data_IF_284933886132
#
_entry.id   IF_284933886132
#
_cell.length_a   1.000
_cell.length_b   1.000
_cell.length_c   1.000
_cell.angle_alpha   90.00
_cell.angle_beta   90.00
_cell.angle_gamma   90.00
#
_symmetry.space_group_name_H-M   'P 1'
#
loop_
_entity.id
_entity.type
_entity.pdbx_description
1 polymer ?
#
# COMPACT_ATOMS: atom_id res chain seq x y z
N UNK A 1 18.86 17.15 7.38
CA UNK A 1 18.08 17.75 5.93
C UNK A 1 17.04 17.17 6.16
N UNK A 2 15.89 17.64 6.35
CA UNK A 2 14.59 17.26 6.60
C UNK A 2 13.53 17.80 5.29
N UNK A 3 13.61 17.07 4.75
CA UNK A 3 12.33 16.53 2.93
C UNK A 3 10.98 16.82 3.78
N UNK A 4 9.79 17.47 3.31
CA UNK A 4 8.74 17.50 3.22
C UNK A 4 7.83 18.30 1.88
N UNK A 5 7.89 16.84 1.67
CA UNK A 5 7.00 17.54 -0.27
C UNK A 5 5.64 17.64 0.16
N UNK A 6 5.46 18.81 -0.54
CA UNK A 6 3.63 19.11 -0.66
C UNK A 6 2.48 18.21 -1.82
N UNK A 7 3.46 17.68 -2.41
CA UNK A 7 2.83 16.47 -2.99
C UNK A 7 3.83 15.50 -3.89
N UNK A 8 3.49 14.09 -4.01
CA UNK A 8 4.00 13.35 -4.77
C UNK A 8 3.09 12.53 -5.98
N UNK A 9 4.24 12.22 -6.75
CA UNK A 9 3.16 11.04 -7.71
C UNK A 9 4.49 9.96 -8.40
N UNK A 10 4.13 8.86 -7.74
CA UNK A 10 5.61 7.67 -7.79
C UNK A 10 4.67 6.38 -8.54
N UNK A 11 5.47 5.69 -9.85
CA UNK A 11 5.24 4.70 -9.85
C UNK A 11 6.27 3.92 -9.86
N UNK A 12 5.74 2.81 -8.83
CA UNK A 12 6.37 1.74 -9.22
C UNK A 12 6.32 0.82 -10.15
N UNK A 13 6.75 -0.10 -10.58
CA UNK A 13 6.31 -1.38 -11.88
C UNK A 13 7.72 -2.45 -11.32
N UNK A 14 6.62 -3.70 -11.07
CA UNK A 14 6.94 -4.83 -10.56
C UNK A 14 6.63 -5.78 -12.17
N UNK A 15 8.17 -6.41 -12.26
CA UNK A 15 8.23 -7.34 -13.31
C UNK A 15 6.90 -8.56 -12.97
N UNK A 16 6.70 -9.25 -14.01
CA UNK A 16 5.78 -10.89 -14.04
C UNK A 16 6.63 -11.61 -13.00
N UNK A 17 5.38 -12.36 -12.26
CA UNK A 17 6.27 -13.40 -11.10
C UNK A 17 5.40 -14.53 -11.26
N UNK A 18 6.17 -15.62 -11.73
CA UNK A 18 5.67 -16.78 -12.06
C UNK A 18 4.39 -16.80 -13.08
N UNK A 19 2.79 -17.13 -12.36
CA UNK A 19 2.11 -16.80 -13.17
C UNK A 19 1.12 -15.51 -13.49
N UNK A 20 2.03 -15.13 -12.53
CA UNK A 20 1.08 -13.34 -11.96
C UNK A 20 1.62 -12.39 -13.07
N UNK A 21 1.01 -11.56 -13.98
CA UNK A 21 1.79 -10.31 -14.73
C UNK A 21 2.33 -9.52 -14.09
N UNK A 22 3.04 -8.90 -14.72
CA UNK A 22 3.71 -6.68 -14.68
C UNK A 22 2.65 -6.76 -14.08
N UNK A 23 3.12 -5.42 -12.98
CA UNK A 23 1.74 -4.48 -11.97
C UNK A 23 2.86 -3.65 -12.16
N UNK A 24 1.94 -2.93 -12.30
CA UNK A 24 2.26 -1.01 -12.13
C UNK A 24 1.34 -0.56 -10.80
N UNK A 25 2.29 0.11 -9.79
CA UNK A 25 1.49 0.56 -8.68
C UNK A 25 2.05 2.18 -8.98
N UNK A 26 0.84 3.33 -8.82
CA UNK A 26 0.58 4.91 -8.88
C UNK A 26 0.28 5.24 -7.94
N UNK A 27 1.30 5.97 -7.00
CA UNK A 27 0.78 6.45 -6.21
C UNK A 27 0.66 8.07 -6.11
N UNK A 28 -0.32 8.46 -5.77
CA UNK A 28 -0.57 9.86 -5.50
C UNK A 28 -1.10 10.15 -4.22
N UNK A 29 0.11 11.43 -3.91
CA UNK A 29 -0.70 12.21 -2.58
C UNK A 29 -0.57 13.80 -2.66
N UNK A 30 -0.99 14.46 -1.85
CA UNK A 30 -1.05 16.36 -2.03
C UNK A 30 -2.46 16.71 -1.99
N UNK A 31 -2.36 17.54 -1.22
CA UNK A 31 -3.43 17.99 -1.41
C UNK A 31 -4.74 18.12 -2.43
N UNK A 32 -3.88 18.49 -3.40
CA UNK A 32 -4.60 19.09 -4.98
C UNK A 32 -4.18 17.77 -6.01
N UNK A 33 -3.47 16.42 -5.35
CA UNK A 33 -2.84 15.77 -6.57
C UNK A 33 -3.97 14.18 -6.59
N UNK A 34 -5.32 14.62 -7.28
CA UNK A 34 -5.92 13.59 -7.80
C UNK A 34 -5.21 12.43 -8.88
N UNK A 35 -5.40 11.56 -8.60
CA UNK A 35 -5.40 10.46 -9.88
C UNK A 35 -6.27 10.56 -11.00
N UNK A 36 -5.51 9.97 -11.81
CA UNK A 36 -6.71 9.90 -13.31
C UNK A 36 -8.07 8.97 -12.74
N UNK A 37 -9.20 9.43 -12.53
CA UNK A 37 -9.94 8.60 -12.24
C UNK A 37 -11.24 8.06 -13.06
N UNK A 38 -11.40 6.48 -12.94
CA UNK A 38 -12.24 5.46 -14.26
C UNK A 38 -13.32 6.69 -14.04
N UNK A 39 -13.82 6.23 -15.85
CA UNK A 39 -15.43 6.48 -16.05
C UNK A 39 -16.06 5.74 -15.18
N UNK A 40 -17.51 6.21 -14.61
CA UNK A 40 -18.25 5.20 -13.28
C UNK A 40 -17.33 5.28 -11.86
N UNK A 41 -16.74 6.00 -11.49
CA UNK A 41 -15.85 6.03 -10.13
C UNK A 41 -16.74 6.86 -9.17
N UNK A 42 -17.57 7.75 -9.36
CA UNK A 42 -18.33 8.80 -8.41
C UNK A 42 -17.92 9.37 -7.45
N UNK A 43 -18.44 9.47 -6.03
CA UNK A 43 -17.72 9.80 -4.75
C UNK A 43 -17.26 8.63 -4.59
N UNK A 44 -15.77 8.62 -3.59
CA UNK A 44 -15.54 8.04 -2.82
C UNK A 44 -15.92 7.64 -1.29
N UNK A 45 -16.65 6.47 -0.79
CA UNK A 45 -16.80 6.39 0.57
C UNK A 45 -16.54 7.18 1.77
N UNK A 46 -16.35 7.21 3.16
CA UNK A 46 -15.75 7.72 4.23
C UNK A 46 -15.89 6.65 5.05
N UNK A 47 -14.83 6.14 5.53
CA UNK A 47 -14.56 4.86 7.05
C UNK A 47 -15.62 5.70 7.93
N UNK A 48 -16.95 4.76 8.46
CA UNK A 48 -17.60 5.87 9.76
C UNK A 48 -16.77 5.45 10.76
N UNK A 49 -15.23 4.76 11.09
CA UNK A 49 -14.95 4.60 12.18
C UNK A 49 -13.00 5.01 11.92
N UNK A 50 -13.47 6.07 11.28
CA UNK A 50 -12.45 7.06 11.07
C UNK A 50 -12.10 7.74 13.04
N UNK A 51 -11.28 7.72 13.72
CA UNK A 51 -11.55 8.67 15.00
C UNK A 51 -11.72 10.17 14.68
N UNK A 52 -11.98 10.92 15.23
CA UNK A 52 -11.79 12.45 15.63
C UNK A 52 -9.84 12.63 15.43
N UNK A 53 -9.34 13.43 14.41
CA UNK A 53 -8.00 14.19 14.66
C UNK A 53 -7.83 15.04 15.87
N UNK A 54 -7.05 15.66 16.11
CA UNK A 54 -6.59 16.95 17.52
C UNK A 54 -6.65 18.14 16.29
N UNK A 55 -7.43 17.95 14.76
CA UNK A 55 -7.12 18.77 14.29
C UNK A 55 -9.05 19.67 13.82
N UNK A 56 -9.39 17.99 14.57
CA UNK A 56 -11.28 18.29 14.34
C UNK A 56 -11.68 17.16 13.46
N UNK A 57 -13.03 17.60 13.22
CA UNK A 57 -13.70 16.40 12.35
C UNK A 57 -13.28 16.41 10.92
N UNK A 58 -12.94 14.88 10.25
CA UNK A 58 -12.63 15.00 9.01
C UNK A 58 -14.19 15.34 7.91
N UNK A 59 -13.59 16.72 7.59
CA UNK A 59 -14.03 17.14 6.11
C UNK A 59 -14.65 15.78 4.54
N UNK A 60 -16.10 15.94 4.68
CA UNK A 60 -16.33 15.12 3.25
C UNK A 60 -15.95 15.24 2.46
N UNK A 61 -14.77 14.89 1.52
CA UNK A 61 -14.48 15.72 0.58
C UNK A 61 -15.45 14.07 -0.64
N UNK A 62 -15.08 14.85 -1.75
CA UNK A 62 -16.07 14.32 -2.91
C UNK A 62 -14.83 12.64 -3.51
N UNK A 63 -13.64 12.98 -3.23
CA UNK A 63 -12.47 12.22 -3.01
C UNK A 63 -11.86 11.95 -2.29
N UNK A 64 -12.18 10.44 -1.39
CA UNK A 64 -11.32 10.71 -0.04
C UNK A 64 -9.98 9.54 -0.44
N UNK A 65 -8.86 9.34 0.40
CA UNK A 65 -7.68 8.45 0.16
C UNK A 65 -8.48 6.64 0.14
N UNK A 66 -7.73 6.35 -0.87
CA UNK A 66 -8.46 5.08 -1.49
C UNK A 66 -7.51 4.65 -2.32
N UNK A 67 -8.14 3.65 -3.16
CA UNK A 67 -7.14 2.61 -4.11
C UNK A 67 -8.34 2.01 -5.32
N UNK A 68 -7.36 2.34 -6.57
CA UNK A 68 -8.26 1.41 -7.50
C UNK A 68 -7.77 0.61 -8.39
N UNK A 69 -8.20 -0.40 -8.81
CA UNK A 69 -7.49 -1.83 -9.18
C UNK A 69 -8.27 -1.79 -10.64
N UNK A 70 -6.99 -1.79 -11.78
CA UNK A 70 -7.56 -1.78 -13.25
C UNK A 70 -7.59 -3.60 -13.38
N UNK A 71 -7.98 -4.18 -13.78
CA UNK A 71 -7.49 -5.61 -14.70
C UNK A 71 -8.26 -4.92 -16.28
N UNK A 72 -8.06 -5.99 -16.74
CA UNK A 72 -8.18 -5.96 -18.57
C UNK A 72 -10.10 -5.65 -18.58
N UNK A 73 -10.66 -6.41 -17.62
CA UNK A 73 -12.10 -6.02 -17.99
C UNK A 73 -13.08 -5.29 -16.67
N UNK A 74 -12.27 -5.71 -15.16
CA UNK A 74 -12.98 -5.01 -14.38
C UNK A 74 -12.22 -4.12 -13.72
N UNK A 75 -12.56 -3.11 -13.23
CA UNK A 75 -12.11 -1.91 -12.28
C UNK A 75 -12.74 -2.31 -11.13
N UNK A 76 -11.76 -2.19 -10.00
CA UNK A 76 -12.28 -2.08 -8.47
C UNK A 76 -12.08 -0.89 -8.04
N UNK A 77 -12.72 -0.12 -7.19
CA UNK A 77 -12.63 1.03 -6.62
C UNK A 77 -12.63 0.38 -4.70
N UNK A 78 -11.76 0.80 -3.96
CA UNK A 78 -12.28 0.81 -2.47
C UNK A 78 -11.60 2.39 -1.95
N UNK A 79 -12.33 2.27 -0.40
CA UNK A 79 -11.91 3.48 0.29
C UNK A 79 -10.72 3.00 1.00
N UNK A 80 -10.09 3.60 2.05
CA UNK A 80 -9.31 3.52 2.52
C UNK A 80 -8.94 2.05 3.29
N UNK A 81 -7.83 1.78 3.58
CA UNK A 81 -7.71 0.72 5.01
C UNK A 81 -8.37 -0.53 4.00
N UNK A 82 -9.18 -1.83 5.29
CA UNK A 82 -9.55 -2.75 5.04
C UNK A 82 -11.20 -2.87 3.94
N UNK A 83 -11.30 -1.39 3.78
CA UNK A 83 -12.66 -0.91 3.15
C UNK A 83 -12.68 -2.33 1.99
N UNK A 84 -14.08 -2.68 1.97
CA UNK A 84 -14.55 -3.75 0.82
C UNK A 84 -14.00 -3.33 -0.62
N UNK A 85 -13.58 -3.58 -1.93
CA UNK A 85 -13.60 -2.83 -3.10
C UNK A 85 -15.11 -3.69 -3.70
N UNK A 86 -15.72 -2.09 -4.41
CA UNK A 86 -16.75 -2.95 -5.46
C UNK A 86 -15.86 -2.63 -6.77
N UNK A 87 -17.12 -3.17 -7.86
CA UNK A 87 -16.85 -3.26 -9.33
C UNK A 87 -17.64 -2.16 -9.88
N UNK A 88 -17.03 -1.58 -10.53
CA UNK A 88 -17.30 -0.22 -11.22
C UNK A 88 -17.37 -0.20 -12.73
N UNK A 89 -18.47 0.11 -13.78
CA UNK A 89 -19.26 0.14 -13.38
C UNK A 89 -20.13 -0.62 -12.81
N UNK A 90 -21.63 0.01 -12.08
CA UNK A 90 -22.69 -1.19 -11.58
C UNK A 90 -22.73 -1.96 -12.24
N UNK A 91 -23.13 -1.95 -13.57
CA UNK A 91 -23.43 -2.85 -14.32
C UNK A 91 -22.54 -4.22 -14.45
N UNK A 92 -21.76 -3.74 -14.32
CA UNK A 92 -20.50 -4.98 -14.30
C UNK A 92 -19.80 -5.78 -12.83
N UNK A 93 -20.78 -4.77 -11.90
CA UNK A 93 -21.11 -5.43 -10.54
C UNK A 93 -22.04 -6.50 -10.60
N UNK A 94 -23.38 -6.53 -11.08
CA UNK A 94 -24.46 -6.97 -11.77
C UNK A 94 -24.15 -8.11 -12.22
N UNK A 95 -22.84 -7.99 -13.19
CA UNK A 95 -22.86 -9.26 -14.06
C UNK A 95 -21.96 -9.75 -13.26
N UNK A 96 -21.45 -9.55 -12.36
CA UNK A 96 -19.94 -10.64 -11.67
C UNK A 96 -20.85 -11.11 -10.14
N UNK A 97 -21.82 -10.92 -9.60
CA UNK A 97 -22.67 -10.73 -8.61
C UNK A 97 -22.86 -12.18 -8.49
N UNK A 98 -23.18 -12.79 -9.43
CA UNK A 98 -23.70 -14.82 -8.91
C UNK A 98 -22.09 -15.09 -8.99
N UNK A 99 -21.27 -14.75 -9.53
CA UNK A 99 -19.93 -15.64 -9.65
C UNK A 99 -18.66 -15.24 -8.76
N UNK A 100 -19.31 -14.24 -7.97
CA UNK A 100 -18.18 -13.76 -6.91
C UNK A 100 -17.64 -15.03 -5.58
N UNK A 101 -17.32 -15.24 -5.08
CA UNK A 101 -17.02 -16.47 -4.11
C UNK A 101 -17.46 -15.73 -2.74
N UNK A 102 -18.32 -16.63 -2.33
CA UNK A 102 -18.43 -16.08 -0.52
C UNK A 102 -17.35 -15.94 0.20
N UNK A 103 -17.29 -14.85 1.13
CA UNK A 103 -16.08 -14.17 1.64
C UNK A 103 -16.93 -14.67 2.88
N UNK A 104 -15.58 -15.98 3.96
CA UNK A 104 -16.09 -16.14 5.04
C UNK A 104 -15.65 -14.76 6.21
N UNK A 105 -16.68 -14.38 7.44
CA UNK A 105 -16.46 -13.22 8.11
C UNK A 105 -15.47 -13.54 8.95
N UNK A 106 -14.28 -12.23 9.05
CA UNK A 106 -13.29 -12.50 9.90
C UNK A 106 -13.70 -12.76 11.36
N UNK A 107 -12.95 -13.80 11.98
CA UNK A 107 -13.23 -14.95 13.08
C UNK A 107 -13.60 -13.19 14.69
N UNK A 108 -12.41 -12.70 14.21
CA UNK A 108 -11.95 -11.75 15.13
C UNK A 108 -11.48 -10.39 14.66
N UNK A 109 -11.49 -9.41 15.30
CA UNK A 109 -11.24 -7.81 14.53
C UNK A 109 -9.36 -7.73 14.78
N UNK A 110 -8.91 -6.25 14.63
CA UNK A 110 -7.92 -6.52 14.62
C UNK A 110 -6.67 -6.51 16.02
N UNK A 111 -7.37 -6.28 16.88
CA UNK A 111 -6.86 -5.79 18.08
C UNK A 111 -7.01 -7.49 18.87
N UNK A 112 -8.16 -8.05 18.69
CA UNK A 112 -8.06 -9.37 18.92
C UNK A 112 -7.64 -10.45 18.18
N UNK A 113 -6.78 -10.11 16.88
CA UNK A 113 -6.23 -11.29 16.22
C UNK A 113 -5.34 -11.05 16.39
N UNK A 114 -4.58 -9.97 17.01
CA UNK A 114 -3.47 -10.08 17.82
C UNK A 114 -2.92 -10.72 19.00
N UNK A 115 -3.76 -10.55 20.18
CA UNK A 115 -3.87 -11.46 21.23
C UNK A 115 -4.17 -12.76 21.13
N UNK A 116 -4.96 -13.51 20.09
CA UNK A 116 -4.76 -14.37 19.13
C UNK A 116 -4.09 -15.49 19.16
N UNK A 117 -3.63 -14.97 18.26
CA UNK A 117 -2.39 -15.34 17.18
C UNK A 117 -0.81 -15.06 18.45
N UNK A 118 -0.68 -14.07 19.62
CA UNK A 118 0.02 -14.52 20.44
C UNK A 118 -0.22 -15.92 21.62
N UNK A 119 -1.48 -16.26 21.16
CA UNK A 119 -1.51 -17.41 21.86
C UNK A 119 -1.36 -19.01 20.89
N UNK A 120 -1.37 -18.89 19.95
CA UNK A 120 -1.57 -19.39 18.97
C UNK A 120 -2.95 -20.31 18.46
N UNK A 121 -4.15 -19.42 19.53
CA UNK A 121 -5.03 -19.61 18.95
C UNK A 121 -5.94 -19.80 17.54
N UNK A 122 -5.23 -17.90 16.95
CA UNK A 122 -5.44 -17.81 15.31
C UNK A 122 -3.74 -17.60 14.68
N UNK A 123 -3.99 -17.70 13.41
CA UNK A 123 -3.07 -17.13 12.37
C UNK A 123 -3.06 -15.88 12.52
N UNK A 124 -1.94 -14.96 12.52
CA UNK A 124 -1.71 -13.47 12.08
C UNK A 124 -2.39 -12.99 10.76
N UNK A 125 -3.13 -12.35 10.50
CA UNK A 125 -3.21 -11.55 9.53
C UNK A 125 -2.46 -10.58 9.15
N UNK A 126 -1.38 -10.06 9.79
CA UNK A 126 -0.66 -9.47 9.00
C UNK A 126 0.96 -9.85 9.68
N UNK A 127 1.11 -10.87 9.07
CA UNK A 127 2.67 -11.61 9.04
C UNK A 127 3.86 -11.00 8.77
N UNK A 128 4.98 -10.82 8.97
CA UNK A 128 6.12 -9.94 8.86
C UNK A 128 6.63 -10.42 7.14
N UNK A 129 6.18 -12.12 6.91
CA UNK A 129 6.76 -12.23 5.88
C UNK A 129 5.69 -11.68 4.20
N UNK A 130 4.63 -10.89 4.71
CA UNK A 130 4.20 -9.75 3.78
C UNK A 130 4.58 -8.34 3.98
N UNK A 131 4.83 -8.32 5.46
CA UNK A 131 5.01 -6.94 6.02
C UNK A 131 6.93 -6.37 5.61
N UNK A 132 7.43 -6.92 5.62
CA UNK A 132 9.08 -7.11 5.60
C UNK A 132 9.21 -6.45 4.22
N UNK A 133 8.57 -7.52 3.10
CA UNK A 133 8.67 -6.64 1.23
C UNK A 133 7.94 -5.35 1.31
N UNK A 134 6.76 -5.39 1.72
CA UNK A 134 5.98 -4.37 1.59
C UNK A 134 6.79 -3.22 2.48
N UNK A 135 7.38 -3.45 2.97
CA UNK A 135 8.35 -1.70 4.33
C UNK A 135 9.03 -1.69 3.27
N UNK A 136 10.02 -2.38 2.36
CA UNK A 136 11.10 -2.33 1.26
C UNK A 136 10.76 -1.83 0.47
N UNK A 137 9.40 -1.66 0.02
CA UNK A 137 8.69 -1.13 -1.68
C UNK A 137 8.45 0.16 -1.12
N UNK A 138 8.01 0.71 -0.25
CA UNK A 138 7.80 2.24 0.94
C UNK A 138 9.23 2.75 1.32
N UNK A 139 10.05 2.23 1.43
CA UNK A 139 11.42 2.51 1.70
C UNK A 139 12.03 2.86 0.34
N UNK A 140 11.88 2.09 -0.92
CA UNK A 140 12.41 2.51 -1.86
C UNK A 140 11.29 3.79 -2.94
N UNK A 141 10.58 4.16 -2.54
CA UNK A 141 9.64 5.22 -2.95
C UNK A 141 9.71 6.60 -2.12
N UNK A 142 9.69 6.35 -0.66
CA UNK A 142 10.66 7.21 -0.25
C UNK A 142 11.84 8.20 -0.42
N UNK A 143 13.12 6.89 -1.05
CA UNK A 143 14.34 7.21 -2.02
C UNK A 143 14.30 7.63 -2.64
N UNK A 144 13.25 7.37 -3.63
CA UNK A 144 12.58 8.10 -5.16
C UNK A 144 12.16 9.52 -4.79
N UNK A 145 11.60 9.55 -3.47
CA UNK A 145 10.21 10.66 -3.32
C UNK A 145 11.46 12.07 -3.02
N UNK A 146 12.42 11.38 -2.36
CA UNK A 146 13.91 12.03 -1.84
C UNK A 146 14.44 12.78 -3.10
N UNK A 147 14.87 11.96 -3.52
CA UNK A 147 16.12 12.12 -4.95
C UNK A 147 15.05 12.78 -6.08
N UNK A 148 14.03 12.44 -6.56
CA UNK A 148 13.31 12.73 -7.32
C UNK A 148 14.52 12.15 -8.82
N UNK A 149 14.19 10.62 -8.48
CA UNK A 149 15.21 9.70 -9.41
C UNK A 149 14.20 8.79 -9.76
N UNK A 150 14.63 7.91 -11.03
CA UNK A 150 14.33 6.51 -11.20
C UNK A 150 15.20 6.10 -10.67
N UNK A 151 15.04 4.86 -10.05
CA UNK A 151 15.72 3.59 -9.02
C UNK A 151 15.53 2.27 -10.30
N UNK A 152 16.28 0.98 -10.51
CA UNK A 152 16.41 0.15 -10.79
C UNK A 152 16.69 -0.39 -9.24
N UNK A 153 15.31 -1.73 -9.14
CA UNK A 153 16.06 -2.76 -7.49
C UNK A 153 16.20 -3.82 -7.97
N UNK A 154 17.55 -4.76 -8.08
CA UNK A 154 17.41 -5.71 -7.97
C UNK A 154 16.88 -7.27 -6.53
N UNK A 155 15.33 -7.27 -6.60
CA UNK A 155 15.20 -7.63 -5.39
C UNK A 155 16.06 -9.31 -5.06
N UNK A 156 16.91 -9.53 -6.07
CA UNK A 156 17.61 -10.68 -5.31
C UNK A 156 18.50 -10.83 -4.76
N UNK A 157 19.63 -9.37 -4.75
CA UNK A 157 20.54 -8.97 -4.50
C UNK A 157 20.44 -7.59 -3.59
N UNK A 158 18.95 -7.70 -3.30
CA UNK A 158 18.64 -5.89 -2.38
C UNK A 158 19.72 -4.98 -2.54
N UNK A 159 19.82 -5.05 -3.94
CA UNK A 159 20.50 -3.30 -4.32
C UNK A 159 19.76 -2.80 -5.58
N UNK A 160 19.79 -0.97 -5.21
CA UNK A 160 19.85 -0.45 -6.22
C UNK A 160 20.93 -0.22 -7.16
N UNK A 161 20.57 -0.78 -8.55
CA UNK A 161 21.79 -0.58 -9.34
C UNK A 161 22.60 0.66 -10.39
N UNK A 162 21.39 1.36 -10.52
CA UNK A 162 21.58 2.40 -11.02
C UNK A 162 21.97 3.98 -10.37
N UNK A 163 22.35 3.93 -9.12
CA UNK A 163 22.39 4.74 -8.03
C UNK A 163 22.94 4.97 -7.18
N UNK A 164 24.28 4.74 -7.27
CA UNK A 164 25.31 4.33 -6.09
C UNK A 164 24.88 5.35 -4.57
N UNK A 165 24.32 6.51 -4.76
CA UNK A 165 23.98 7.78 -3.87
C UNK A 165 22.84 7.05 -3.50
N UNK A 166 21.72 6.66 -3.90
CA UNK A 166 20.16 5.87 -3.39
C UNK A 166 20.64 4.34 -3.01
N UNK A 167 21.65 3.36 -3.27
CA UNK A 167 21.70 2.26 -2.87
C UNK A 167 22.69 2.91 -1.43
N UNK A 168 23.13 3.51 -1.40
CA UNK A 168 23.73 3.94 0.12
C UNK A 168 23.05 4.26 1.17
N UNK A 169 21.60 4.83 0.67
CA UNK A 169 20.60 4.96 1.49
C UNK A 169 19.58 3.72 1.90
N UNK A 170 19.74 2.47 1.60
CA UNK A 170 19.18 1.67 1.64
C UNK A 170 20.31 0.88 3.17
N UNK A 171 21.13 1.34 3.25
CA UNK A 171 22.02 1.56 4.57
C UNK A 171 21.12 2.38 5.76
N UNK A 172 20.40 1.63 6.44
CA UNK A 172 19.91 2.57 7.65
C UNK A 172 20.67 3.30 8.54
N UNK A 173 20.98 3.75 9.45
CA UNK A 173 21.51 4.24 10.86
C UNK A 173 22.40 3.10 11.60
N UNK A 174 23.83 2.85 11.90
CA UNK A 174 24.53 1.95 12.38
C UNK A 174 23.43 1.21 13.48
N UNK A 175 23.92 0.43 13.84
CA UNK A 175 23.27 -0.32 14.82
C UNK A 175 23.48 0.39 16.30
N UNK A 176 22.74 0.17 17.05
CA UNK A 176 22.75 1.08 18.17
C UNK A 176 24.00 0.39 19.38
N UNK A 177 24.70 0.86 19.69
CA UNK A 177 25.67 0.82 20.37
C UNK A 177 25.21 -0.54 21.31
N UNK A 178 26.17 -1.19 21.20
CA UNK A 178 25.84 -2.13 22.38
C UNK A 178 24.91 -3.41 21.78
N UNK A 179 24.12 -3.48 20.62
CA UNK A 179 23.64 -4.30 19.88
C UNK A 179 24.61 -4.69 18.29
N UNK A 180 25.42 -4.68 18.18
CA UNK A 180 25.88 -4.62 17.10
C UNK A 180 26.74 -6.47 16.60
N UNK A 181 26.21 -6.82 17.46
CA UNK A 181 26.39 -8.68 17.39
C UNK A 181 25.01 -9.11 17.05
N UNK A 182 24.03 -8.24 16.99
CA UNK A 182 22.59 -8.94 16.71
C UNK A 182 22.26 -8.27 14.78
N UNK A 183 23.00 -7.47 14.42
CA UNK A 183 23.24 -6.98 13.09
C UNK A 183 24.06 -7.53 12.31
N UNK A 184 24.66 -8.65 12.95
CA UNK A 184 26.11 -9.25 11.82
C UNK A 184 24.79 -10.36 11.02
N UNK A 185 24.62 -10.37 9.49
CA UNK A 185 23.85 -11.11 8.92
C UNK A 185 24.48 -12.06 8.02
#
# INVERSE_FOLDING_TARGET
DFFYPMSSTILFKFGPRGEMPACDVTWYDGVDNLPPLPEGYGESAIDPNIPASSVGEIKKQKINPGKIIYGKELTFKGASHGSTLSIIPESKAKEMASRLPEVPKSPSNHFENFLLACQGLEKTRSPFEIHGPLSQVFSLGVIAQRLNRKLYFDSRTNQITNDKFANAMLSGLPPRKGWEDFYIV
#
